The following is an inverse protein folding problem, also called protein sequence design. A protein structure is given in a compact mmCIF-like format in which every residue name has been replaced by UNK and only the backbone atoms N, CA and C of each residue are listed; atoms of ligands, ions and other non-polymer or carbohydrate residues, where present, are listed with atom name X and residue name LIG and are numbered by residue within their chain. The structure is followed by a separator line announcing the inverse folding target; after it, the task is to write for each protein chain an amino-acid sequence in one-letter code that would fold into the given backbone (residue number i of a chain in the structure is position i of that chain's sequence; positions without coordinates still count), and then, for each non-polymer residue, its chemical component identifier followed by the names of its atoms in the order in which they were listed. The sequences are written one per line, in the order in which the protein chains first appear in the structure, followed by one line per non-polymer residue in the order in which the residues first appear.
data_IF_323714761464
#
_entry.id   IF_323714761464
#
_cell.length_a   1.000
_cell.length_b   1.000
_cell.length_c   1.000
_cell.angle_alpha   90.00
_cell.angle_beta   90.00
_cell.angle_gamma   90.00
#
_symmetry.space_group_name_H-M   'P 1'
#
loop_
_entity.id
_entity.type
_entity.pdbx_description
1 polymer ?
#
# COMPACT_ATOMS: atom_id res chain seq x y z
N UNK A 1 -68.84 -70.82 -28.49
CA UNK A 1 -68.64 -71.16 -27.61
C UNK A 1 -66.95 -70.06 -26.97
N UNK A 2 -67.34 -69.21 -26.33
CA UNK A 2 -66.16 -68.18 -25.85
C UNK A 2 -65.83 -68.53 -24.88
N UNK A 3 -63.92 -68.32 -24.95
CA UNK A 3 -62.56 -68.36 -24.29
C UNK A 3 -62.41 -67.74 -23.95
N UNK A 4 -62.64 -66.98 -22.39
CA UNK A 4 -61.73 -65.75 -21.85
C UNK A 4 -59.97 -65.76 -21.79
N UNK A 5 -59.53 -65.09 -21.37
CA UNK A 5 -58.16 -64.41 -21.67
C UNK A 5 -57.70 -64.65 -19.98
N UNK A 6 -56.60 -65.40 -19.87
CA UNK A 6 -56.07 -65.50 -18.24
C UNK A 6 -55.18 -64.81 -17.96
N UNK A 7 -55.67 -63.95 -16.67
CA UNK A 7 -55.40 -63.16 -15.92
C UNK A 7 -53.87 -63.22 -14.48
N UNK A 8 -52.85 -63.17 -15.07
CA UNK A 8 -52.11 -63.23 -14.35
C UNK A 8 -51.26 -62.26 -13.40
N UNK A 9 -51.10 -62.46 -12.04
CA UNK A 9 -50.69 -61.20 -11.40
C UNK A 9 -49.40 -61.72 -10.59
N UNK A 10 -48.80 -60.59 -11.33
CA UNK A 10 -47.69 -60.14 -10.45
C UNK A 10 -47.44 -59.98 -9.11
N UNK A 11 -46.43 -61.20 -8.57
CA UNK A 11 -45.74 -60.84 -6.81
C UNK A 11 -45.11 -59.44 -6.65
N UNK A 12 -45.85 -58.90 -5.94
CA UNK A 12 -45.25 -57.73 -4.92
C UNK A 12 -43.40 -58.04 -4.23
N UNK A 13 -42.71 -57.54 -4.80
CA UNK A 13 -41.18 -57.39 -4.33
C UNK A 13 -41.71 -56.01 -3.30
N UNK A 14 -41.77 -55.62 -1.93
CA UNK A 14 -41.08 -55.43 -0.57
C UNK A 14 -40.05 -54.70 -1.05
N UNK A 15 -40.38 -53.20 -1.67
CA UNK A 15 -38.76 -52.52 -1.49
C UNK A 15 -39.00 -51.64 -0.02
N UNK A 16 -37.75 -52.01 0.53
CA UNK A 16 -37.40 -51.25 1.48
C UNK A 16 -37.08 -50.16 1.53
N UNK A 17 -38.62 -48.88 1.66
CA UNK A 17 -38.05 -47.50 1.49
C UNK A 17 -37.03 -47.18 2.42
N UNK A 18 -35.92 -46.86 2.78
CA UNK A 18 -34.96 -46.35 3.33
C UNK A 18 -35.69 -44.59 3.39
N UNK A 19 -35.82 -44.06 4.88
CA UNK A 19 -36.36 -43.13 4.75
C UNK A 19 -35.61 -41.78 4.60
N UNK A 20 -35.47 -41.17 2.99
CA UNK A 20 -34.70 -40.16 2.54
C UNK A 20 -34.17 -39.14 3.52
N UNK A 21 -34.90 -39.12 5.03
CA UNK A 21 -34.42 -38.27 5.69
C UNK A 21 -33.31 -38.78 6.85
N UNK A 22 -32.96 -39.93 7.21
CA UNK A 22 -31.88 -40.17 7.27
C UNK A 22 -30.38 -40.09 6.41
N UNK A 23 -30.48 -40.20 5.14
CA UNK A 23 -29.11 -40.01 4.21
C UNK A 23 -28.91 -38.75 3.72
N UNK A 24 -29.84 -37.85 4.36
CA UNK A 24 -29.32 -36.47 4.13
C UNK A 24 -28.45 -36.06 5.10
N UNK A 25 -28.77 -36.62 6.33
CA UNK A 25 -27.59 -35.85 7.72
C UNK A 25 -26.53 -36.79 7.48
N UNK A 26 -26.08 -37.86 7.34
CA UNK A 26 -24.83 -38.33 6.92
C UNK A 26 -24.33 -37.62 6.24
N UNK A 27 -24.70 -36.92 4.69
CA UNK A 27 -23.87 -36.32 3.81
C UNK A 27 -23.59 -34.65 4.44
N UNK A 28 -24.66 -34.32 5.54
CA UNK A 28 -24.17 -33.08 5.77
C UNK A 28 -23.01 -33.07 6.99
N UNK A 29 -22.57 -34.16 7.59
CA UNK A 29 -21.69 -34.56 8.53
C UNK A 29 -20.21 -34.66 8.04
N UNK A 30 -20.05 -35.08 6.73
CA UNK A 30 -18.82 -35.93 6.27
C UNK A 30 -18.42 -34.43 5.00
N UNK A 31 -19.33 -33.16 5.09
CA UNK A 31 -18.64 -31.99 4.44
C UNK A 31 -18.08 -30.91 5.32
N UNK A 32 -18.51 -31.19 6.45
CA UNK A 32 -17.69 -30.12 7.49
C UNK A 32 -16.55 -30.48 8.15
N UNK A 33 -15.90 -31.47 7.81
CA UNK A 33 -14.11 -31.44 8.31
C UNK A 33 -13.25 -31.50 6.81
N UNK A 34 -13.88 -30.95 5.84
CA UNK A 34 -13.12 -30.15 4.57
C UNK A 34 -13.10 -28.46 4.91
N UNK A 35 -13.62 -28.26 6.34
CA UNK A 35 -12.80 -26.81 6.66
C UNK A 35 -11.07 -27.47 6.38
N UNK A 36 -11.13 -26.48 4.90
CA UNK A 36 -9.43 -26.37 4.82
C UNK A 36 -8.49 -25.76 6.43
N UNK A 37 -8.45 -26.79 7.48
CA UNK A 37 -7.13 -26.19 7.87
C UNK A 37 -6.34 -25.49 7.31
N UNK A 38 -6.42 -24.19 6.67
CA UNK A 38 -4.93 -23.34 6.39
C UNK A 38 -3.97 -23.65 6.97
N UNK A 39 -3.59 -24.83 6.69
CA UNK A 39 -1.68 -24.70 7.15
C UNK A 39 -1.40 -23.60 6.16
N UNK A 40 -0.62 -22.75 6.38
CA UNK A 40 -0.36 -21.72 6.16
C UNK A 40 0.96 -22.03 5.59
N UNK A 41 0.22 -21.71 4.21
CA UNK A 41 0.81 -22.33 2.97
C UNK A 41 1.79 -21.29 3.07
N UNK A 42 3.15 -21.84 2.50
CA UNK A 42 4.82 -21.21 2.69
C UNK A 42 4.19 -19.62 2.38
N UNK A 43 5.09 -18.81 2.97
CA UNK A 43 4.89 -17.10 2.81
C UNK A 43 4.32 -16.96 1.31
N UNK A 44 3.88 -16.16 0.90
CA UNK A 44 3.49 -16.11 -0.69
C UNK A 44 4.72 -14.90 -1.59
N UNK A 45 5.98 -15.77 -1.68
CA UNK A 45 7.18 -15.04 -2.17
C UNK A 45 7.03 -14.71 -3.60
N UNK A 46 6.76 -13.53 -4.14
CA UNK A 46 7.24 -13.48 -5.54
C UNK A 46 8.50 -12.92 -5.56
N UNK A 47 9.08 -13.51 -6.34
CA UNK A 47 10.82 -13.24 -6.80
C UNK A 47 10.79 -12.94 -8.20
N UNK A 48 11.01 -11.64 -8.32
CA UNK A 48 11.03 -11.44 -10.07
C UNK A 48 12.57 -10.54 -10.08
N UNK A 49 13.03 -10.14 -11.62
CA UNK A 49 14.07 -9.94 -12.02
C UNK A 49 13.48 -8.45 -12.46
N UNK A 50 14.38 -7.63 -12.74
CA UNK A 50 14.25 -6.51 -12.81
C UNK A 50 15.75 -5.33 -12.57
N UNK A 51 16.56 -5.95 -13.68
CA UNK A 51 18.20 -5.83 -13.45
C UNK A 51 17.77 -3.72 -13.27
N UNK A 52 19.15 -3.28 -12.76
CA UNK A 52 19.31 -2.05 -12.16
C UNK A 52 17.90 -2.03 -11.81
N UNK A 53 16.93 -2.07 -11.13
CA UNK A 53 15.88 -1.06 -10.71
C UNK A 53 16.05 -0.40 -8.89
N UNK A 54 16.74 -0.98 -8.29
CA UNK A 54 17.27 -0.82 -6.77
C UNK A 54 16.43 -0.17 -6.39
N UNK A 55 14.86 -1.11 -5.82
CA UNK A 55 13.62 -0.19 -5.66
C UNK A 55 13.92 0.20 -3.92
N UNK A 56 13.38 1.56 -3.93
CA UNK A 56 13.45 2.12 -2.37
C UNK A 56 12.11 1.47 -1.95
N UNK A 57 10.72 2.04 -2.39
CA UNK A 57 9.66 2.27 -2.39
C UNK A 57 8.89 1.28 -3.22
N UNK A 58 7.82 1.08 -2.58
CA UNK A 58 6.50 0.25 -3.56
C UNK A 58 5.53 0.44 -2.78
N UNK A 59 3.96 -0.06 -3.56
CA UNK A 59 2.69 0.31 -3.37
C UNK A 59 2.05 -0.99 -4.41
N UNK A 60 0.78 -1.23 -3.45
CA UNK A 60 -0.21 -2.07 -4.13
C UNK A 60 -1.45 -1.16 -5.20
N UNK A 61 -1.81 -1.80 -5.99
CA UNK A 61 -2.88 -1.43 -6.91
C UNK A 61 -3.79 -2.46 -6.72
N UNK A 62 -4.82 -3.19 -6.08
CA UNK A 62 -5.93 -3.74 -5.85
C UNK A 62 -6.57 -4.06 -6.88
N UNK A 63 -6.62 -2.80 -7.74
CA UNK A 63 -7.59 -3.16 -9.18
C UNK A 63 -7.12 -3.88 -9.97
N UNK A 64 -5.64 -3.66 -10.13
CA UNK A 64 -4.86 -4.26 -11.63
C UNK A 64 -4.32 -5.85 -10.83
N UNK A 65 -4.26 -5.85 -9.72
CA UNK A 65 -3.53 -7.33 -8.63
C UNK A 65 -2.28 -7.23 -9.34
N UNK A 66 -1.50 -5.84 -8.82
CA UNK A 66 -0.13 -6.12 -8.97
C UNK A 66 0.96 -4.95 -8.06
N UNK A 67 2.04 -4.70 -7.21
CA UNK A 67 2.97 -4.12 -6.96
C UNK A 67 2.87 -3.28 -7.94
N UNK A 68 2.94 -2.10 -7.65
CA UNK A 68 3.60 -0.73 -8.33
C UNK A 68 5.11 -0.06 -7.85
N UNK A 69 6.15 -0.37 -8.27
CA UNK A 69 7.72 -0.40 -7.81
C UNK A 69 8.53 0.93 -7.81
N UNK A 70 9.13 1.67 -7.12
CA UNK A 70 9.97 2.92 -7.93
C UNK A 70 11.28 1.94 -8.46
N UNK A 71 12.23 3.01 -8.81
CA UNK A 71 13.41 3.12 -9.52
C UNK A 71 14.11 3.95 -8.99
N UNK A 72 15.18 3.55 -8.70
CA UNK A 72 16.05 4.55 -7.86
C UNK A 72 17.26 4.78 -9.37
N UNK A 73 17.04 4.10 -10.56
CA UNK A 73 18.54 4.11 -11.49
C UNK A 73 17.34 4.77 -12.61
N UNK A 74 15.88 4.41 -13.14
CA UNK A 74 16.03 5.30 -14.30
C UNK A 74 14.14 5.66 -13.39
N UNK A 75 13.51 6.64 -14.92
CA UNK A 75 12.61 7.52 -14.75
C UNK A 75 11.15 6.11 -15.09
N UNK A 76 11.60 5.28 -14.27
CA UNK A 76 10.41 4.46 -14.46
C UNK A 76 9.59 3.95 -13.52
N UNK A 77 8.15 3.22 -13.52
CA UNK A 77 7.44 2.63 -12.64
C UNK A 77 7.53 1.62 -13.11
N UNK A 78 7.66 0.67 -12.19
CA UNK A 78 7.28 -1.05 -12.42
C UNK A 78 6.21 -1.47 -11.92
N UNK A 79 5.49 -2.40 -12.82
CA UNK A 79 4.26 -3.22 -12.37
C UNK A 79 5.35 -4.85 -12.08
N UNK A 80 4.64 -5.05 -10.97
CA UNK A 80 5.09 -6.40 -10.87
C UNK A 80 3.71 -7.27 -10.11
N UNK A 81 3.70 -8.17 -10.91
CA UNK A 81 2.13 -9.27 -10.42
C UNK A 81 2.71 -9.82 -9.72
N UNK A 82 1.34 -10.72 -8.95
CA UNK A 82 1.29 -11.90 -8.10
C UNK A 82 2.07 -12.78 -8.15
N UNK A 83 2.14 -13.21 -9.78
CA UNK A 83 2.55 -14.43 -10.53
C UNK A 83 4.24 -13.82 -10.88
N UNK A 84 4.79 -13.09 -10.37
CA UNK A 84 6.09 -12.34 -10.74
C UNK A 84 6.73 -11.92 -11.81
N UNK A 85 5.18 -11.71 -12.88
CA UNK A 85 5.44 -11.21 -14.19
C UNK A 85 5.29 -9.54 -13.91
N UNK A 86 6.94 -8.63 -14.55
CA UNK A 86 7.71 -7.71 -14.19
C UNK A 86 7.19 -7.00 -15.89
N UNK A 87 6.55 -5.89 -15.75
CA UNK A 87 6.23 -4.58 -16.87
C UNK A 87 6.67 -3.41 -16.57
N UNK A 88 6.80 -2.85 -17.17
CA UNK A 88 7.25 -1.50 -17.22
C UNK A 88 5.61 -0.58 -17.36
N UNK A 89 5.25 0.16 -16.12
CA UNK A 89 3.89 0.83 -16.13
C UNK A 89 4.19 2.14 -16.38
N UNK A 90 4.92 2.78 -16.13
CA UNK A 90 5.53 4.01 -16.57
C UNK A 90 6.83 4.38 -17.44
N UNK A 91 6.94 5.34 -18.09
CA UNK A 91 7.98 5.54 -18.68
C UNK A 91 7.89 7.15 -18.49
N UNK A 92 8.56 7.67 -17.84
CA UNK A 92 8.04 9.58 -17.81
C UNK A 92 9.83 10.43 -18.47
N UNK A 93 10.17 10.06 -20.02
CA UNK A 93 11.13 10.46 -20.14
C UNK A 93 11.32 12.17 -20.40
N UNK A 94 10.18 12.68 -20.09
CA UNK A 94 10.66 13.65 -19.98
C UNK A 94 10.93 14.73 -18.48
N UNK A 95 10.81 13.95 -17.30
CA UNK A 95 11.62 14.05 -16.30
C UNK A 95 13.07 14.43 -16.61
N UNK A 96 14.25 15.06 -16.12
CA UNK A 96 15.47 14.80 -16.15
C UNK A 96 16.04 13.62 -16.04
N UNK A 97 17.12 13.12 -16.63
CA UNK A 97 17.62 12.21 -17.51
C UNK A 97 18.89 12.16 -15.99
N UNK A 98 18.53 10.51 -15.40
CA UNK A 98 19.44 10.09 -14.28
C UNK A 98 18.27 10.34 -12.89
N UNK A 99 17.28 10.89 -13.18
CA UNK A 99 16.13 11.01 -11.99
C UNK A 99 15.92 10.16 -11.56
N UNK A 100 15.57 9.89 -10.06
CA UNK A 100 15.01 8.67 -9.28
C UNK A 100 13.65 8.56 -8.97
N UNK A 101 12.77 7.85 -8.13
CA UNK A 101 11.63 7.69 -8.18
C UNK A 101 12.11 6.75 -6.73
N UNK A 102 11.88 7.19 -5.65
CA UNK A 102 12.27 7.40 -4.13
C UNK A 102 10.68 6.45 -3.25
N UNK A 103 10.33 7.79 -3.46
CA UNK A 103 8.54 7.58 -2.36
C UNK A 103 7.46 7.40 -3.46
N UNK A 104 6.83 6.15 -3.49
CA UNK A 104 5.68 6.09 -4.37
C UNK A 104 4.10 6.24 -3.53
N UNK A 105 3.11 6.67 -3.88
CA UNK A 105 1.62 6.13 -3.16
C UNK A 105 0.53 6.07 -4.45
N UNK A 106 -0.17 5.45 -3.67
CA UNK A 106 -1.32 5.00 -4.41
C UNK A 106 -2.98 5.48 -4.26
N UNK A 107 -3.36 6.90 -4.68
CA UNK A 107 -4.95 7.14 -4.24
C UNK A 107 -5.53 6.46 -5.27
N UNK A 108 -6.05 5.32 -4.31
CA UNK A 108 -7.08 4.46 -5.30
C UNK A 108 -8.40 5.23 -5.48
N UNK A 109 -9.24 5.90 -4.63
CA UNK A 109 -10.26 6.43 -5.06
C UNK A 109 -9.64 7.50 -6.16
N UNK A 110 -9.04 8.13 -6.20
CA UNK A 110 -8.60 9.41 -7.64
C UNK A 110 -7.88 8.64 -8.73
N UNK A 111 -7.34 7.27 -8.66
CA UNK A 111 -6.83 6.34 -9.49
C UNK A 111 -5.71 7.07 -9.96
N UNK A 112 -5.04 7.86 -8.85
CA UNK A 112 -3.99 8.73 -8.90
C UNK A 112 -2.81 8.15 -8.78
N UNK A 113 -1.33 7.27 -9.35
CA UNK A 113 -0.67 7.39 -8.32
C UNK A 113 0.66 8.63 -8.56
N UNK A 114 1.16 8.93 -7.19
CA UNK A 114 1.92 9.56 -6.75
C UNK A 114 3.55 8.93 -6.75
N UNK A 115 4.36 9.85 -7.25
CA UNK A 115 5.68 9.44 -7.50
C UNK A 115 6.82 10.90 -6.78
N UNK A 116 7.59 10.60 -5.59
CA UNK A 116 8.77 11.44 -5.56
C UNK A 116 9.97 11.28 -6.46
N UNK A 117 10.20 12.29 -7.46
CA UNK A 117 11.37 12.41 -7.87
C UNK A 117 12.52 13.13 -7.04
N UNK A 118 13.61 12.60 -7.07
CA UNK A 118 14.75 13.33 -6.78
C UNK A 118 15.79 12.48 -7.50
N UNK A 119 16.73 13.65 -7.80
CA UNK A 119 18.37 13.67 -8.65
C UNK A 119 19.29 13.52 -7.18
N UNK A 120 19.82 12.41 -7.30
CA UNK A 120 21.26 12.19 -6.51
C UNK A 120 22.28 12.84 -7.15
N UNK A 121 23.45 13.20 -6.85
CA UNK A 121 24.61 13.81 -6.68
C UNK A 121 25.43 12.70 -8.03
N UNK A 122 26.73 13.33 -8.72
CA UNK A 122 26.27 14.52 -8.99
C UNK A 122 26.19 15.05 -9.97
N UNK A 123 24.22 14.53 -9.90
CA UNK A 123 23.39 15.45 -10.90
C UNK A 123 22.86 17.13 -10.13
N UNK A 124 22.37 17.95 -11.16
CA UNK A 124 21.67 19.36 -10.04
C UNK A 124 20.55 18.60 -9.90
N UNK A 125 20.76 19.67 -8.14
CA UNK A 125 19.13 19.18 -7.64
C UNK A 125 18.33 19.19 -7.95
N UNK A 126 17.05 18.41 -7.99
CA UNK A 126 15.85 18.48 -8.58
C UNK A 126 14.88 17.54 -7.50
N UNK A 127 13.97 17.94 -6.97
CA UNK A 127 13.00 17.50 -6.09
C UNK A 127 11.71 17.72 -6.68
N UNK A 128 10.51 16.78 -6.75
CA UNK A 128 9.75 17.23 -7.32
C UNK A 128 8.52 15.72 -6.62
N UNK A 129 6.63 16.00 -7.20
CA UNK A 129 5.95 14.92 -7.04
C UNK A 129 5.62 15.26 -8.04
N UNK A 130 5.79 14.21 -8.63
CA UNK A 130 4.82 13.49 -9.98
C UNK A 130 2.86 12.79 -9.71
N UNK A 131 2.59 12.94 -10.47
CA UNK A 131 1.28 12.76 -10.03
C UNK A 131 0.96 11.89 -11.42
N UNK A 132 0.30 10.57 -11.77
CA UNK A 132 -0.18 10.16 -12.87
C UNK A 132 -1.20 9.37 -12.98
N UNK A 133 -2.13 9.73 -13.86
CA UNK A 133 -3.95 9.19 -14.29
C UNK A 133 -3.71 7.91 -14.47
N UNK A 134 -3.79 6.84 -13.58
CA UNK A 134 -3.70 5.22 -13.97
C UNK A 134 -4.81 4.69 -14.58
N UNK A 135 -6.53 5.80 -15.11
CA UNK A 135 -7.46 5.42 -15.62
C UNK A 135 -7.06 5.38 -17.32
N UNK A 136 -6.37 6.19 -17.97
CA UNK A 136 -5.50 6.72 -19.16
C UNK A 136 -4.61 5.46 -19.35
N UNK A 137 -5.24 5.12 -20.61
CA UNK A 137 -4.49 3.48 -21.27
C UNK A 137 -2.49 4.23 -21.34
N UNK A 138 -2.36 5.31 -21.03
CA UNK A 138 -1.16 5.98 -21.76
C UNK A 138 -0.84 6.62 -19.83
N UNK A 139 -1.66 6.59 -19.08
CA UNK A 139 -0.62 6.93 -17.40
C UNK A 139 -0.50 8.28 -17.80
N UNK A 140 -1.16 9.02 -18.41
CA UNK A 140 -0.89 10.82 -18.23
C UNK A 140 -0.26 11.58 -16.90
N UNK A 141 0.95 12.39 -16.79
CA UNK A 141 1.29 12.55 -16.04
C UNK A 141 0.31 13.65 -15.80
N UNK A 142 -0.48 13.93 -14.49
CA UNK A 142 -1.41 14.94 -14.46
C UNK A 142 -0.60 16.25 -13.83
N UNK A 143 0.40 15.72 -13.24
CA UNK A 143 1.51 17.45 -12.86
C UNK A 143 2.99 16.75 -12.10
N UNK A 144 3.35 18.16 -12.87
CA UNK A 144 4.99 17.64 -11.40
C UNK A 144 5.55 19.09 -11.33
N UNK A 145 4.79 18.07 -9.67
CA UNK A 145 5.19 19.86 -9.08
C UNK A 145 6.68 20.47 -8.22
N UNK A 146 7.90 21.20 -8.25
CA UNK A 146 8.89 20.98 -8.00
C UNK A 146 8.78 21.58 -6.44
N UNK A 147 9.38 20.88 -6.22
CA UNK A 147 9.47 20.96 -3.88
C UNK A 147 10.62 21.78 -4.34
N UNK A 148 10.44 23.14 -3.93
CA UNK A 148 11.58 23.97 -2.95
C UNK A 148 11.11 24.56 -2.08
N UNK A 149 12.94 24.80 -1.67
CA UNK A 149 12.23 25.59 -0.09
C UNK A 149 13.96 25.97 -0.49
N UNK A 150 13.81 27.77 -0.06
CA UNK A 150 14.43 28.77 -0.41
C UNK A 150 15.53 29.15 0.61
N UNK A 151 14.96 27.98 2.42
CA UNK A 151 16.08 28.43 3.37
C UNK A 151 16.65 26.86 3.68
N UNK A 152 16.61 25.86 2.99
CA UNK A 152 17.65 24.78 2.67
C UNK A 152 18.35 24.65 1.15
N UNK A 153 19.46 24.42 1.81
CA UNK A 153 20.71 24.18 0.89
C UNK A 153 20.49 23.13 0.13
N UNK A 154 20.22 22.15 0.39
CA UNK A 154 20.39 20.74 0.10
C UNK A 154 18.63 20.05 0.20
N UNK A 155 17.57 20.21 -0.27
CA UNK A 155 16.51 19.33 0.65
C UNK A 155 16.37 18.02 -0.39
N UNK A 156 16.15 17.20 0.47
CA UNK A 156 15.99 15.66 -0.51
C UNK A 156 14.30 14.65 -0.10
N UNK A 157 13.43 15.30 -1.42
CA UNK A 157 12.43 14.49 -1.07
C UNK A 157 12.33 13.32 -1.27
N UNK A 158 11.80 12.50 -0.10
CA UNK A 158 12.14 11.14 -0.19
C UNK A 158 10.48 10.04 -0.24
N UNK A 159 9.69 10.04 0.83
CA UNK A 159 8.46 9.30 1.01
C UNK A 159 7.48 10.39 0.80
N UNK A 160 6.20 10.06 0.45
CA UNK A 160 5.02 10.81 0.18
C UNK A 160 3.50 9.87 0.58
N UNK A 161 2.84 10.22 1.13
CA UNK A 161 1.68 9.88 1.56
C UNK A 161 0.80 10.99 1.32
N UNK A 162 -0.78 10.68 1.22
CA UNK A 162 -1.68 11.52 0.78
C UNK A 162 -3.04 11.27 2.12
N UNK A 163 -3.78 12.47 2.30
CA UNK A 163 -5.15 12.34 2.92
C UNK A 163 -6.43 12.17 2.71
N UNK A 164 -7.53 12.79 2.87
CA UNK A 164 -8.96 12.06 2.28
C UNK A 164 -8.86 12.90 1.10
N UNK A 165 -8.80 14.20 1.60
CA UNK A 165 -9.07 15.43 0.64
C UNK A 165 -8.21 14.92 -0.72
N UNK A 166 -6.78 14.61 -0.88
CA UNK A 166 -6.14 14.33 -1.95
C UNK A 166 -4.75 15.06 -1.77
N UNK A 167 -4.47 16.14 -0.57
CA UNK A 167 -3.46 17.10 -0.47
C UNK A 167 -2.43 15.44 -0.34
N UNK A 168 -1.10 15.91 -0.61
CA UNK A 168 -0.05 15.23 -0.70
C UNK A 168 0.86 15.71 0.29
N UNK A 169 1.86 14.51 1.50
CA UNK A 169 2.55 14.72 2.56
C UNK A 169 3.82 14.51 1.83
N UNK A 170 5.02 15.04 1.57
CA UNK A 170 6.03 14.74 1.00
C UNK A 170 7.22 14.93 1.88
N UNK A 171 8.00 14.09 2.36
CA UNK A 171 9.05 14.08 4.01
C UNK A 171 10.20 15.16 2.79
N UNK A 172 10.95 15.42 3.64
CA UNK A 172 12.32 16.27 3.26
C UNK A 172 13.11 15.79 4.94
N UNK A 173 14.51 14.56 3.45
CA UNK A 173 15.51 13.39 4.86
C UNK A 173 16.64 14.23 5.29
N UNK A 174 16.52 15.52 4.58
CA UNK A 174 17.60 16.10 4.88
C UNK A 174 17.49 17.73 5.64
N UNK A 175 16.55 18.36 5.07
CA UNK A 175 15.68 19.60 5.86
C UNK A 175 14.52 19.30 6.79
N UNK A 176 14.46 18.33 7.12
CA UNK A 176 13.75 17.54 8.30
C UNK A 176 12.72 18.51 8.50
N UNK A 177 11.89 18.39 7.23
CA UNK A 177 10.08 19.24 7.50
C UNK A 177 9.64 18.45 5.98
N UNK A 178 8.14 19.16 6.19
CA UNK A 178 7.37 18.02 5.55
C UNK A 178 6.84 19.51 4.58
N UNK A 179 6.34 19.06 3.12
CA UNK A 179 6.07 19.58 2.29
C UNK A 179 4.68 18.97 2.04
N UNK A 180 3.25 20.08 1.61
CA UNK A 180 2.06 19.51 1.32
C UNK A 180 1.86 19.86 -0.29
N UNK A 181 1.01 18.87 -1.22
CA UNK A 181 0.97 19.51 -2.33
C UNK A 181 -0.15 19.41 -2.65
N UNK A 182 -1.14 20.10 -3.25
CA UNK A 182 -2.50 20.00 -2.98
C UNK A 182 -3.15 19.09 -4.28
N UNK A 183 -4.48 18.93 -4.57
CA UNK A 183 -4.63 18.07 -5.52
C UNK A 183 -4.10 18.22 -6.95
N UNK A 184 -4.27 19.66 -6.93
CA UNK A 184 -3.80 20.23 -8.27
C UNK A 184 -2.25 20.50 -8.51
N UNK A 185 -1.26 19.87 -7.41
CA UNK A 185 -0.16 20.10 -7.95
C UNK A 185 0.86 21.12 -7.54
N UNK A 186 -0.20 22.56 -6.05
CA UNK A 186 0.47 23.14 -5.93
C UNK A 186 1.29 22.80 -4.26
N UNK A 187 2.48 23.40 -3.91
CA UNK A 187 3.53 23.08 -3.29
C UNK A 187 3.29 23.76 -2.06
N UNK A 188 3.81 23.64 -1.18
CA UNK A 188 3.80 24.35 0.22
C UNK A 188 4.64 23.68 1.01
N UNK A 189 4.99 24.59 2.15
CA UNK A 189 5.63 24.04 3.66
C UNK A 189 4.90 23.24 4.58
N UNK A 190 4.18 22.00 4.88
CA UNK A 190 3.29 22.19 5.86
C UNK A 190 3.52 22.00 7.43
N UNK A 191 5.04 21.63 7.89
CA UNK A 191 5.31 21.70 8.73
C UNK A 191 6.52 21.40 9.01
N UNK A 192 7.19 22.21 9.71
CA UNK A 192 9.11 22.58 10.58
C UNK A 192 8.76 22.26 11.53
N UNK A 193 7.96 21.01 11.79
CA UNK A 193 7.98 20.68 13.86
C UNK A 193 9.49 20.46 14.31
N UNK A 194 9.85 20.96 15.22
CA UNK A 194 10.83 20.62 16.30
C UNK A 194 10.86 19.50 16.34
N UNK A 195 10.22 18.60 16.53
CA UNK A 195 9.97 16.74 17.01
C UNK A 195 10.91 16.09 15.66
N UNK A 196 10.75 17.01 14.93
CA UNK A 196 11.36 16.31 13.30
C UNK A 196 12.73 16.17 13.71
N UNK A 197 13.50 16.94 14.56
CA UNK A 197 15.21 17.16 15.17
C UNK A 197 15.39 16.37 16.37
N UNK A 198 14.22 16.15 17.13
CA UNK A 198 14.43 15.73 18.77
C UNK A 198 15.72 14.75 18.66
N UNK A 199 15.60 14.00 17.61
CA UNK A 199 16.82 12.88 17.70
C UNK A 199 17.57 13.60 16.60
N UNK A 200 18.78 13.95 16.48
CA UNK A 200 19.39 14.59 15.68
C UNK A 200 20.03 12.87 15.15
N UNK A 201 20.78 13.23 13.60
CA UNK A 201 20.87 11.83 12.61
C UNK A 201 22.71 12.81 13.36
N UNK A 202 23.64 11.83 13.46
CA UNK A 202 24.98 12.48 13.17
C UNK A 202 25.29 11.50 11.74
N UNK A 203 25.92 12.82 11.49
CA UNK A 203 25.98 12.83 9.75
C UNK A 203 27.26 12.77 9.05
N UNK A 204 28.30 12.17 10.40
CA UNK A 204 29.61 12.18 10.09
C UNK A 204 29.74 10.46 10.11
N UNK A 205 28.61 9.67 10.39
CA UNK A 205 28.43 8.25 10.28
C UNK A 205 28.20 7.89 8.52
N UNK A 206 29.46 7.12 8.45
CA UNK A 206 28.41 6.12 6.67
C UNK A 206 26.72 5.56 7.44
N UNK A 207 26.26 5.97 6.32
CA UNK A 207 24.57 5.67 6.04
C UNK A 207 24.00 6.47 6.33
N UNK A 208 24.01 7.98 7.97
CA UNK A 208 23.35 8.33 8.71
C UNK A 208 23.21 9.30 7.89
N UNK A 209 23.10 9.59 7.09
CA UNK A 209 22.82 11.32 6.57
C UNK A 209 21.07 11.55 6.27
N UNK A 210 20.22 10.37 6.49
CA UNK A 210 18.99 10.98 6.16
C UNK A 210 18.23 10.46 7.81
N UNK A 211 17.81 12.20 7.59
CA UNK A 211 16.90 12.39 9.25
C UNK A 211 15.78 11.55 9.23
N UNK A 212 14.35 12.87 8.70
CA UNK A 212 12.83 12.55 8.32
C UNK A 212 12.55 11.60 7.10
N UNK A 213 12.15 9.97 6.85
CA UNK A 213 11.93 9.44 5.55
C UNK A 213 10.59 9.25 5.76
N UNK A 214 10.48 7.73 5.97
CA UNK A 214 9.06 7.50 5.76
C UNK A 214 7.49 8.13 5.99
N UNK A 215 6.68 8.50 5.27
CA UNK A 215 5.62 9.41 5.94
C UNK A 215 3.98 8.31 5.69
N UNK A 216 3.06 8.40 6.89
CA UNK A 216 1.94 7.20 6.25
C UNK A 216 0.77 8.25 6.96
N UNK A 217 -0.05 8.33 6.26
CA UNK A 217 -1.32 8.98 6.30
C UNK A 217 -2.22 8.18 7.42
N UNK A 218 -2.16 8.66 8.95
CA UNK A 218 -3.47 7.68 9.39
C UNK A 218 -4.24 8.94 10.30
N UNK A 219 -5.99 8.55 9.65
CA UNK A 219 -7.15 9.21 9.98
C UNK A 219 -7.37 8.51 11.69
N UNK A 220 -6.78 8.87 12.34
CA UNK A 220 -6.71 8.25 13.72
C UNK A 220 -7.68 9.70 14.39
N UNK A 221 -9.05 9.20 14.96
CA UNK A 221 -9.80 9.83 15.79
C UNK A 221 -8.71 9.82 17.14
N UNK A 222 -7.55 10.89 17.65
CA UNK A 222 -7.50 10.98 18.99
C UNK A 222 -8.83 10.77 20.01
N UNK A 223 -8.97 9.58 20.84
CA UNK A 223 -9.85 9.62 21.72
C UNK A 223 -9.34 10.78 22.61
N UNK A 224 -10.28 11.77 23.13
CA UNK A 224 -10.38 12.79 24.14
C UNK A 224 -9.26 12.34 25.31
N UNK A 225 -8.14 13.62 25.55
CA UNK A 225 -7.05 13.14 26.54
C UNK A 225 -7.94 13.29 27.69
N UNK A 226 -7.79 12.31 28.33
CA UNK A 226 -7.92 12.05 29.81
C UNK A 226 -7.26 12.70 30.69
N UNK A 227 -8.04 13.69 31.43
CA UNK A 227 -6.64 14.54 32.33
C UNK A 227 -5.85 13.71 33.61
N UNK A 228 -4.34 13.91 33.48
CA UNK A 228 -3.71 13.45 34.26
C UNK A 228 -3.94 13.52 35.84
N UNK A 229 -4.92 13.11 36.36
CA UNK A 229 -4.92 13.34 37.62
C UNK A 229 -3.90 12.85 38.83
N UNK A 230 -3.32 14.16 38.90
CA UNK A 230 -2.10 14.03 39.84
C UNK A 230 -2.80 13.70 41.57
N UNK A 231 -2.73 12.74 41.73
CA UNK A 231 -2.66 11.79 43.38
C UNK A 231 -1.89 12.57 43.75
N UNK A 232 -2.20 13.55 44.77
CA UNK A 232 -1.85 14.06 46.24
C UNK A 232 -1.63 12.91 46.52
N UNK A 233 -0.55 12.26 47.38
CA UNK A 233 -0.38 11.71 48.52
C UNK A 233 -0.68 12.88 49.96
N UNK A 234 -1.38 12.71 50.58
CA UNK A 234 -1.94 13.08 52.11
C UNK A 234 -0.97 12.77 52.62
N UNK A 235 0.24 12.26 53.10
CA UNK A 235 0.98 11.87 54.06
C UNK A 235 0.45 12.78 55.65
N UNK A 236 -0.64 11.92 56.43
CA UNK A 236 -1.44 12.30 57.71
C UNK A 236 -0.37 12.25 58.98
N UNK A 237 0.39 12.96 58.73
CA UNK A 237 1.17 13.03 60.37
C UNK A 237 0.41 12.61 61.44
N UNK A 238 0.05 11.69 61.75
CA UNK A 238 0.14 11.20 63.50
C UNK A 238 1.14 11.62 64.36
N UNK A 239 0.99 12.80 65.50
CA UNK A 239 1.12 12.84 66.42
C UNK A 239 -0.11 12.95 67.73
#
# INVERSE_FOLDING_TARGET
MYIPPSSTSPSAQTTTIMSLKTALISYFTFFVVFVDLTLASKHHVINFRSPTLYPESLTWDPSADHFIVGSHRHRTLVSVSSAAAVDTLISDLSLPPNTTIVGVSLDHHRRRLLAVVHSTPPLPIFNALAAYDLRSPHRRRLFLAPLHDPTTDRPIANDVAFDFSGDAYVTNSVGNFIWKVTPDGEPSIFSRSPAFTSHPVDQSLPHSFCGLNGVVYSRKRLPPRRPIKHRQNVQSQRR
#
